data_IF_655788799975
#
_entry.id   IF_655788799975
#
_cell.length_a   1.000
_cell.length_b   1.000
_cell.length_c   1.000
_cell.angle_alpha   90.00
_cell.angle_beta   90.00
_cell.angle_gamma   90.00
#
_symmetry.space_group_name_H-M   'P 1'
#
loop_
_entity.id
_entity.type
_entity.pdbx_description
1 polymer ?
#
# COMPACT_ATOMS: atom_id res chain seq x y z
N UNK A 1 16.72 16.55 -40.37
CA UNK A 1 15.44 16.09 -39.54
C UNK A 1 15.55 15.76 -38.41
N UNK A 2 15.50 16.52 -37.14
CA UNK A 2 15.79 16.56 -35.74
C UNK A 2 16.29 15.83 -35.10
N UNK A 3 16.67 16.08 -34.43
CA UNK A 3 17.84 15.02 -33.36
C UNK A 3 17.33 15.57 -31.97
N UNK A 4 16.06 15.77 -31.28
CA UNK A 4 15.77 16.05 -29.77
C UNK A 4 14.72 15.09 -29.28
N UNK A 5 15.21 14.08 -28.38
CA UNK A 5 14.32 13.28 -27.84
C UNK A 5 12.85 13.91 -26.87
N UNK A 6 12.95 14.77 -26.38
CA UNK A 6 11.85 15.62 -25.91
C UNK A 6 10.55 16.00 -26.88
N UNK A 7 11.29 15.78 -28.32
CA UNK A 7 10.37 16.51 -29.71
C UNK A 7 9.70 15.13 -29.83
N UNK A 8 10.45 13.86 -30.15
CA UNK A 8 9.51 12.43 -30.23
C UNK A 8 8.81 12.02 -29.14
N UNK A 9 8.69 12.51 -27.99
CA UNK A 9 7.73 12.38 -26.52
C UNK A 9 6.42 13.25 -26.94
N UNK A 10 6.87 14.57 -27.72
CA UNK A 10 5.49 15.62 -28.06
C UNK A 10 4.95 15.09 -29.20
N UNK A 11 5.54 14.14 -30.42
CA UNK A 11 5.23 13.75 -31.43
C UNK A 11 4.66 12.97 -31.31
N UNK A 12 5.29 11.76 -30.96
CA UNK A 12 4.37 10.56 -30.33
C UNK A 12 2.71 10.73 -29.88
N UNK A 13 2.68 12.10 -28.59
CA UNK A 13 1.49 12.32 -28.17
C UNK A 13 0.72 12.73 -28.80
N UNK A 14 1.32 13.45 -30.54
CA UNK A 14 0.26 14.42 -31.18
C UNK A 14 0.20 13.37 -32.09
N UNK A 15 0.59 11.76 -32.18
CA UNK A 15 0.53 11.28 -33.50
C UNK A 15 -0.41 9.80 -32.56
N UNK A 16 -0.45 9.89 -30.89
CA UNK A 16 -1.35 8.88 -30.69
C UNK A 16 -3.14 10.05 -30.48
N UNK A 17 -2.62 11.48 -30.43
CA UNK A 17 -4.26 12.30 -30.80
C UNK A 17 -4.62 12.55 -32.19
N UNK A 18 -4.01 12.14 -33.26
CA UNK A 18 -4.05 11.72 -34.68
C UNK A 18 -5.26 10.47 -34.85
N UNK A 19 -4.55 9.57 -33.64
CA UNK A 19 -4.78 8.08 -34.18
C UNK A 19 -6.46 8.02 -33.43
N UNK A 20 -6.32 8.59 -32.53
CA UNK A 20 -7.79 8.71 -31.76
C UNK A 20 -8.84 9.62 -32.74
N UNK A 21 -8.56 10.45 -33.04
CA UNK A 21 -8.73 10.91 -34.26
C UNK A 21 -9.50 10.43 -35.63
N UNK A 22 -8.91 9.62 -35.68
CA UNK A 22 -8.85 8.50 -36.89
C UNK A 22 -9.70 6.98 -36.92
N UNK A 23 -10.47 7.02 -35.00
CA UNK A 23 -11.33 5.82 -35.52
C UNK A 23 -12.91 6.34 -35.19
N UNK A 24 -13.26 7.80 -35.25
CA UNK A 24 -14.18 7.81 -35.56
C UNK A 24 -14.63 8.05 -36.93
N UNK A 25 -15.71 6.54 -37.56
CA UNK A 25 -16.73 6.86 -38.89
C UNK A 25 -17.01 8.17 -38.84
N UNK A 26 -16.53 9.55 -39.28
CA UNK A 26 -17.09 10.78 -39.67
C UNK A 26 -18.24 10.16 -40.34
N UNK A 27 -19.00 9.13 -39.98
CA UNK A 27 -20.69 9.46 -40.59
C UNK A 27 -20.95 11.43 -40.54
N UNK A 28 -20.24 11.47 -41.20
CA UNK A 28 -21.54 13.22 -41.64
C UNK A 28 -22.35 13.02 -41.67
N UNK A 29 -23.29 12.66 -40.20
CA UNK A 29 -24.28 12.95 -40.37
C UNK A 29 -24.76 14.58 -40.25
N UNK A 30 -24.96 15.25 -41.60
CA UNK A 30 -25.84 16.68 -41.78
C UNK A 30 -26.92 16.83 -40.86
N UNK A 31 -27.17 17.30 -39.83
CA UNK A 31 -28.30 18.11 -39.15
C UNK A 31 -29.46 17.18 -39.37
N UNK A 32 -30.10 16.17 -38.84
CA UNK A 32 -31.15 15.69 -39.88
C UNK A 32 -32.35 16.96 -39.98
N UNK A 33 -32.40 17.87 -41.33
CA UNK A 33 -33.24 18.44 -41.53
C UNK A 33 -34.71 18.26 -41.34
N UNK A 34 -34.94 16.99 -41.60
CA UNK A 34 -36.02 15.99 -41.28
C UNK A 34 -36.54 15.65 -39.89
N UNK A 35 -37.32 14.07 -39.72
CA UNK A 35 -37.49 14.02 -39.02
C UNK A 35 -36.84 12.88 -38.33
N UNK A 36 -35.96 12.42 -37.47
CA UNK A 36 -35.62 11.14 -36.89
C UNK A 36 -36.27 9.98 -36.46
N UNK A 37 -36.54 8.75 -37.36
CA UNK A 37 -36.97 7.36 -36.77
C UNK A 37 -36.21 6.98 -35.34
N UNK A 38 -37.24 6.65 -35.25
CA UNK A 38 -37.14 5.78 -33.62
C UNK A 38 -36.76 3.87 -34.07
N UNK A 39 -35.81 3.90 -34.07
CA UNK A 39 -35.35 2.53 -35.04
C UNK A 39 -34.16 1.99 -34.29
N UNK A 40 -33.64 0.87 -34.62
CA UNK A 40 -32.02 0.31 -34.15
C UNK A 40 -31.10 0.89 -35.37
N UNK A 41 -31.47 1.43 -36.30
CA UNK A 41 -30.01 2.33 -36.95
C UNK A 41 -30.00 3.43 -36.15
N UNK A 42 -30.91 4.55 -35.65
CA UNK A 42 -30.78 5.66 -35.01
C UNK A 42 -30.33 5.58 -33.96
N UNK A 43 -30.84 4.55 -33.57
CA UNK A 43 -31.00 4.28 -31.89
C UNK A 43 -30.64 2.71 -31.70
N UNK A 44 -29.61 2.59 -31.45
CA UNK A 44 -29.05 1.26 -31.46
C UNK A 44 -29.21 0.30 -30.46
N UNK A 45 -29.16 0.43 -28.84
CA UNK A 45 -29.37 0.08 -28.03
C UNK A 45 -31.15 -0.06 -27.80
N UNK A 46 -31.45 -0.97 -26.97
CA UNK A 46 -32.98 -1.73 -27.64
C UNK A 46 -33.73 -0.75 -26.35
N UNK A 47 -33.05 -0.66 -24.89
CA UNK A 47 -33.50 -0.37 -23.70
C UNK A 47 -33.09 1.39 -24.14
N UNK A 48 -32.06 2.17 -24.35
CA UNK A 48 -32.26 3.55 -24.71
C UNK A 48 -33.40 3.55 -26.10
N UNK A 49 -33.27 3.24 -26.85
CA UNK A 49 -34.60 3.29 -28.17
C UNK A 49 -35.98 3.40 -27.30
N UNK A 50 -36.01 2.09 -26.66
CA UNK A 50 -37.75 2.27 -25.55
C UNK A 50 -37.62 3.50 -25.14
N UNK A 51 -36.37 3.72 -24.30
CA UNK A 51 -36.65 5.03 -23.03
C UNK A 51 -36.64 6.62 -24.43
N UNK A 52 -35.91 6.57 -25.64
CA UNK A 52 -36.03 7.14 -26.71
C UNK A 52 -37.98 7.63 -26.78
N UNK A 53 -38.65 6.55 -27.40
CA UNK A 53 -39.98 6.14 -27.60
C UNK A 53 -41.02 6.51 -26.43
N UNK A 54 -40.82 6.05 -25.42
CA UNK A 54 -41.38 6.37 -24.32
C UNK A 54 -41.16 7.92 -23.54
N UNK A 55 -40.12 8.85 -23.47
CA UNK A 55 -39.99 10.12 -22.74
C UNK A 55 -39.89 10.73 -23.64
N UNK A 56 -39.45 10.63 -24.74
CA UNK A 56 -38.72 11.67 -25.61
C UNK A 56 -40.15 11.84 -27.12
N UNK A 57 -40.69 11.04 -27.23
CA UNK A 57 -41.07 11.33 -28.45
C UNK A 57 -43.11 11.45 -28.17
N UNK A 58 -43.40 12.78 -27.40
CA UNK A 58 -44.65 12.80 -27.02
C UNK A 58 -46.10 12.85 -27.69
N UNK A 59 -45.79 12.73 -28.92
CA UNK A 59 -46.82 12.19 -30.06
C UNK A 59 -47.32 11.19 -30.22
N UNK A 60 -45.96 10.21 -29.51
CA UNK A 60 -45.70 8.70 -30.51
C UNK A 60 -46.35 8.43 -31.25
N UNK A 61 -45.71 8.86 -32.64
CA UNK A 61 -45.74 8.64 -34.08
C UNK A 61 -44.28 8.09 -34.59
N UNK A 62 -43.59 7.50 -33.50
CA UNK A 62 -42.69 7.17 -34.11
C UNK A 62 -40.77 7.20 -34.35
N UNK A 63 -41.32 8.95 -34.39
CA UNK A 63 -40.16 9.87 -35.20
C UNK A 63 -40.13 11.23 -34.21
N UNK A 64 -38.66 11.47 -34.23
CA UNK A 64 -38.24 12.48 -33.55
C UNK A 64 -38.29 14.04 -34.68
N UNK A 65 -39.53 15.09 -34.81
CA UNK A 65 -39.65 15.87 -35.20
C UNK A 65 -38.31 16.98 -34.88
N UNK A 66 -37.91 18.12 -35.90
CA UNK A 66 -37.28 18.99 -35.17
C UNK A 66 -37.54 19.58 -33.61
N UNK A 67 -38.90 20.12 -33.75
CA UNK A 67 -39.59 20.71 -32.92
C UNK A 67 -39.01 19.78 -30.94
N UNK A 68 -39.88 18.67 -31.37
CA UNK A 68 -39.47 17.55 -30.27
C UNK A 68 -37.76 17.53 -30.12
N UNK A 69 -36.67 17.37 -30.76
CA UNK A 69 -35.29 16.98 -30.26
C UNK A 69 -34.93 19.20 -30.09
N UNK A 70 -35.21 19.54 -30.59
CA UNK A 70 -34.68 21.02 -29.97
C UNK A 70 -35.74 21.12 -28.58
N UNK A 71 -36.89 20.95 -28.27
CA UNK A 71 -37.03 21.45 -27.31
C UNK A 71 -36.65 20.76 -25.58
N UNK A 72 -35.50 19.44 -26.20
CA UNK A 72 -35.40 18.64 -24.86
C UNK A 72 -34.04 19.58 -24.66
N UNK A 73 -34.14 19.44 -23.20
CA UNK A 73 -32.94 20.36 -22.51
C UNK A 73 -32.28 19.64 -21.52
N UNK A 74 -33.29 18.56 -21.15
CA UNK A 74 -32.71 17.37 -20.14
C UNK A 74 -32.93 16.33 -20.69
N UNK A 75 -32.52 15.64 -20.86
CA UNK A 75 -32.37 13.40 -20.46
C UNK A 75 -31.52 13.48 -19.44
N UNK A 76 -32.62 12.30 -18.48
CA UNK A 76 -32.26 11.79 -17.20
C UNK A 76 -32.23 10.29 -17.38
N UNK A 77 -31.69 9.67 -18.38
CA UNK A 77 -31.53 8.11 -18.35
C UNK A 77 -31.40 7.31 -16.72
N UNK A 78 -30.80 7.56 -16.40
CA UNK A 78 -30.65 7.20 -15.09
C UNK A 78 -32.41 7.42 -14.32
N UNK A 79 -33.13 8.28 -14.12
CA UNK A 79 -34.14 8.61 -13.68
C UNK A 79 -35.51 7.88 -14.62
N UNK A 80 -35.37 7.97 -16.06
CA UNK A 80 -36.00 6.87 -17.11
C UNK A 80 -36.00 5.66 -16.62
N UNK A 81 -34.53 4.98 -16.38
CA UNK A 81 -34.93 3.60 -16.22
C UNK A 81 -35.09 3.18 -14.54
N UNK A 82 -35.55 4.32 -14.03
CA UNK A 82 -35.76 3.91 -12.37
C UNK A 82 -37.12 4.04 -12.72
N UNK A 83 -37.98 4.98 -12.99
CA UNK A 83 -38.96 4.92 -13.48
C UNK A 83 -40.07 3.84 -13.93
N UNK A 84 -39.58 3.55 -14.95
CA UNK A 84 -39.83 2.26 -16.10
C UNK A 84 -39.45 0.71 -15.66
N UNK A 85 -38.15 0.50 -14.49
CA UNK A 85 -37.71 -0.38 -14.13
C UNK A 85 -38.09 -0.92 -12.56
N UNK A 86 -38.06 0.08 -11.82
CA UNK A 86 -38.19 0.46 -10.10
C UNK A 86 -36.95 0.86 -9.62
N UNK A 87 -36.74 1.59 -8.55
CA UNK A 87 -35.24 1.61 -8.08
C UNK A 87 -34.53 0.67 -7.11
N UNK A 88 -33.42 0.46 -7.93
CA UNK A 88 -32.77 -0.34 -7.55
C UNK A 88 -32.44 -1.61 -8.77
N UNK A 89 -32.96 -1.21 -9.97
CA UNK A 89 -33.38 -2.50 -10.94
C UNK A 89 -31.52 -2.26 -11.43
N UNK A 90 -30.90 -3.18 -11.81
CA UNK A 90 -29.44 -3.07 -12.62
C UNK A 90 -30.42 -2.63 -14.05
N UNK A 91 -29.96 -1.83 -15.04
CA UNK A 91 -30.63 -2.14 -16.40
C UNK A 91 -29.10 -1.96 -17.06
N UNK A 92 -28.62 -2.19 -18.13
CA UNK A 92 -27.67 -2.34 -18.72
C UNK A 92 -27.57 -0.88 -20.01
N UNK A 93 -27.21 -0.36 -20.42
CA UNK A 93 -27.22 0.53 -21.83
C UNK A 93 -25.82 0.67 -22.35
N UNK A 94 -25.67 -0.09 -23.48
CA UNK A 94 -24.40 -0.20 -24.13
C UNK A 94 -24.16 0.82 -24.95
N UNK A 95 -24.60 1.46 -25.74
CA UNK A 95 -24.81 2.17 -26.66
C UNK A 95 -25.65 3.45 -26.69
N UNK A 96 -25.40 4.56 -26.62
CA UNK A 96 -26.43 5.83 -26.80
C UNK A 96 -26.65 6.83 -27.94
N UNK A 97 -25.54 5.89 -29.30
CA UNK A 97 -26.02 6.39 -30.57
C UNK A 97 -27.55 7.25 -30.56
N UNK A 98 -27.48 7.84 -30.87
CA UNK A 98 -28.53 8.77 -31.30
C UNK A 98 -29.04 9.87 -30.14
N UNK A 99 -28.03 9.89 -29.51
CA UNK A 99 -27.86 10.92 -28.31
C UNK A 99 -27.78 12.36 -28.83
N UNK A 100 -27.01 12.24 -30.42
CA UNK A 100 -26.27 13.78 -30.88
C UNK A 100 -27.91 14.09 -31.47
N UNK A 101 -28.53 13.56 -31.65
CA UNK A 101 -29.84 14.78 -31.83
C UNK A 101 -30.29 15.43 -31.71
N UNK A 102 -30.39 15.36 -30.14
CA UNK A 102 -30.75 16.50 -29.12
C UNK A 102 -29.56 17.39 -29.04
N UNK A 103 -29.36 18.42 -30.09
CA UNK A 103 -28.45 19.68 -30.03
C UNK A 103 -28.46 20.56 -28.96
N UNK A 104 -29.80 20.91 -28.54
CA UNK A 104 -30.00 22.07 -27.79
C UNK A 104 -29.99 21.30 -25.93
N UNK A 105 -29.50 20.01 -25.80
CA UNK A 105 -29.42 19.60 -24.62
C UNK A 105 -28.05 20.01 -23.46
N UNK A 106 -29.29 20.53 -22.52
CA UNK A 106 -28.05 20.73 -21.47
C UNK A 106 -27.49 20.30 -20.34
N UNK A 107 -28.50 19.52 -19.77
CA UNK A 107 -27.98 18.37 -19.08
C UNK A 107 -28.36 17.10 -19.49
N UNK A 108 -27.24 16.00 -19.37
CA UNK A 108 -27.29 14.45 -19.04
C UNK A 108 -26.82 14.11 -18.51
N UNK A 109 -27.95 13.46 -17.86
CA UNK A 109 -27.64 12.33 -16.64
C UNK A 109 -27.71 10.46 -17.14
N UNK A 110 -26.64 10.29 -17.31
CA UNK A 110 -26.58 8.61 -17.49
C UNK A 110 -25.18 8.11 -16.29
N UNK A 111 -25.78 7.88 -15.29
CA UNK A 111 -24.88 7.30 -14.58
C UNK A 111 -25.44 5.77 -14.46
N UNK A 112 -24.91 5.17 -14.08
CA UNK A 112 -24.63 3.50 -13.82
C UNK A 112 -25.02 2.41 -14.13
N UNK A 113 -24.75 2.70 -15.74
CA UNK A 113 -25.89 1.94 -16.54
C UNK A 113 -24.86 0.61 -17.50
N UNK A 114 -23.55 1.06 -17.52
CA UNK A 114 -22.77 -0.55 -17.19
C UNK A 114 -21.96 0.04 -19.36
N UNK A 115 -22.12 1.62 -19.44
CA UNK A 115 -21.19 2.38 -20.81
C UNK A 115 -19.44 2.50 -20.48
N UNK A 116 -19.51 1.59 -21.71
CA UNK A 116 -18.05 1.61 -21.57
C UNK A 116 -17.55 2.70 -22.64
N UNK A 117 -18.27 3.36 -23.51
CA UNK A 117 -17.74 4.46 -24.02
C UNK A 117 -19.33 5.63 -23.70
N UNK A 118 -18.48 7.18 -24.20
CA UNK A 118 -19.85 7.78 -23.93
C UNK A 118 -19.40 9.20 -25.03
N UNK A 119 -20.41 9.09 -26.03
CA UNK A 119 -19.87 10.63 -26.84
C UNK A 119 -20.96 11.64 -26.71
N UNK A 120 -20.12 12.75 -26.09
CA UNK A 120 -21.27 14.06 -25.98
C UNK A 120 -20.31 14.86 -27.04
N UNK A 121 -20.12 14.78 -28.27
CA UNK A 121 -19.04 15.50 -29.18
C UNK A 121 -20.06 16.46 -29.93
N UNK A 122 -21.46 16.31 -30.18
CA UNK A 122 -22.28 16.89 -30.81
C UNK A 122 -22.95 17.94 -29.83
N UNK A 123 -23.26 17.56 -28.36
CA UNK A 123 -24.08 18.26 -27.32
C UNK A 123 -23.52 20.02 -27.08
N UNK A 124 -22.77 20.44 -27.89
CA UNK A 124 -22.45 21.90 -28.08
C UNK A 124 -22.67 22.60 -26.78
N UNK A 125 -23.95 22.59 -26.47
CA UNK A 125 -25.21 23.09 -25.58
C UNK A 125 -24.63 22.80 -24.26
N UNK A 126 -24.41 21.61 -23.79
CA UNK A 126 -24.44 20.70 -22.29
C UNK A 126 -23.72 21.85 -21.30
N UNK A 127 -24.56 21.92 -20.52
CA UNK A 127 -23.64 22.43 -19.40
C UNK A 127 -23.67 21.78 -17.93
N UNK A 128 -24.64 20.14 -17.69
CA UNK A 128 -24.34 19.65 -16.79
C UNK A 128 -24.01 18.35 -17.36
N UNK A 129 -22.85 17.57 -17.35
CA UNK A 129 -22.68 16.23 -16.98
C UNK A 129 -22.54 15.63 -16.14
N UNK A 130 -23.40 14.09 -16.15
CA UNK A 130 -23.57 13.62 -14.84
C UNK A 130 -23.52 11.80 -15.55
N UNK A 131 -22.32 11.15 -15.60
CA UNK A 131 -22.14 10.09 -16.38
C UNK A 131 -21.20 9.09 -15.23
N UNK A 132 -21.68 9.19 -13.75
CA UNK A 132 -20.18 8.22 -12.95
C UNK A 132 -21.03 7.18 -12.92
N UNK A 133 -20.60 6.09 -12.25
CA UNK A 133 -20.65 4.58 -12.07
C UNK A 133 -20.56 3.84 -13.48
N UNK A 134 -19.93 4.20 -14.54
CA UNK A 134 -20.00 3.20 -16.05
C UNK A 134 -18.59 3.09 -16.13
N UNK A 135 -17.72 2.21 -17.22
CA UNK A 135 -16.76 2.05 -17.20
C UNK A 135 -16.32 2.26 -18.42
N UNK A 136 -16.04 3.50 -18.07
CA UNK A 136 -15.65 4.40 -19.52
C UNK A 136 -13.72 4.96 -18.95
N UNK A 137 -13.01 4.04 -20.24
CA UNK A 137 -11.75 4.59 -20.05
C UNK A 137 -10.93 6.02 -20.73
N UNK A 138 -11.99 6.26 -21.20
CA UNK A 138 -11.88 8.03 -21.49
C UNK A 138 -13.26 8.69 -21.76
N UNK A 139 -13.01 9.98 -21.80
CA UNK A 139 -14.35 10.66 -21.98
C UNK A 139 -13.82 12.24 -22.54
N UNK A 140 -13.75 12.48 -24.27
CA UNK A 140 -13.81 13.47 -25.12
C UNK A 140 -14.86 14.77 -24.46
N UNK A 141 -14.52 16.27 -23.80
CA UNK A 141 -15.14 17.23 -23.71
C UNK A 141 -14.81 18.33 -24.42
N UNK A 142 -13.83 18.08 -25.91
CA UNK A 142 -13.32 18.98 -26.04
C UNK A 142 -14.25 19.94 -26.86
N UNK A 143 -15.38 19.86 -27.09
CA UNK A 143 -16.73 20.60 -27.90
C UNK A 143 -17.58 21.19 -27.14
N UNK A 144 -17.72 20.55 -25.42
CA UNK A 144 -18.13 21.02 -24.80
C UNK A 144 -17.87 22.52 -23.88
N UNK A 145 -17.53 22.92 -24.57
CA UNK A 145 -17.13 24.73 -23.81
C UNK A 145 -18.17 25.12 -22.84
N UNK A 146 -19.43 24.94 -22.81
CA UNK A 146 -20.23 25.23 -22.04
C UNK A 146 -20.58 24.69 -20.89
N UNK A 147 -19.33 24.08 -20.59
CA UNK A 147 -20.09 22.42 -19.55
C UNK A 147 -19.70 23.37 -18.26
N UNK A 148 -20.01 23.44 -17.15
CA UNK A 148 -20.52 24.18 -15.97
C UNK A 148 -20.33 23.20 -14.41
N UNK A 149 -20.70 22.34 -15.09
CA UNK A 149 -20.53 20.49 -14.01
C UNK A 149 -20.47 19.24 -14.59
N UNK A 150 -19.17 18.86 -14.10
CA UNK A 150 -19.31 17.21 -14.42
C UNK A 150 -18.86 16.99 -13.34
N UNK A 151 -19.78 15.30 -13.82
CA UNK A 151 -19.73 14.68 -12.54
C UNK A 151 -19.23 13.04 -13.54
N UNK A 152 -17.95 12.53 -13.70
CA UNK A 152 -17.90 11.29 -14.15
C UNK A 152 -16.62 9.87 -13.17
N UNK A 153 -17.44 10.34 -11.60
CA UNK A 153 -17.26 9.61 -10.91
C UNK A 153 -17.05 8.07 -10.78
N UNK A 154 -16.56 7.38 -10.48
CA UNK A 154 -16.37 6.01 -10.32
C UNK A 154 -16.48 5.07 -11.92
N UNK A 155 -15.44 5.46 -12.58
CA UNK A 155 -15.26 5.17 -14.04
C UNK A 155 -13.37 4.58 -13.65
N UNK A 156 -13.11 4.17 -15.31
CA UNK A 156 -11.77 3.63 -15.26
C UNK A 156 -10.81 4.77 -16.05
N UNK A 157 -11.17 6.08 -15.60
CA UNK A 157 -10.47 7.05 -16.48
C UNK A 157 -9.51 7.46 -16.35
N UNK A 158 -8.03 7.35 -17.05
CA UNK A 158 -6.87 7.59 -16.84
C UNK A 158 -6.18 8.70 -16.63
N UNK A 159 -6.73 9.95 -17.55
CA UNK A 159 -6.80 11.18 -18.08
C UNK A 159 -8.07 12.33 -18.44
N UNK A 160 -8.68 13.18 -18.47
CA UNK A 160 -9.20 14.09 -18.39
C UNK A 160 -8.83 15.32 -18.98
N UNK A 161 -8.87 15.89 -20.22
CA UNK A 161 -8.80 16.68 -20.81
C UNK A 161 -9.65 17.99 -21.06
N UNK A 162 -9.53 19.05 -20.14
CA UNK A 162 -10.52 20.53 -19.65
C UNK A 162 -10.12 21.61 -19.72
N UNK A 163 -9.03 21.87 -20.92
CA UNK A 163 -8.62 23.05 -21.31
C UNK A 163 -9.35 23.80 -22.02
N UNK A 164 -10.37 23.02 -22.55
CA UNK A 164 -12.00 24.12 -23.43
C UNK A 164 -13.03 24.49 -22.00
N UNK A 165 -12.90 23.60 -21.29
CA UNK A 165 -14.17 24.06 -20.60
C UNK A 165 -13.95 24.96 -19.51
N UNK A 166 -13.73 26.11 -19.93
CA UNK A 166 -13.13 27.43 -18.91
C UNK A 166 -14.01 28.05 -18.04
N UNK A 167 -15.79 27.59 -18.16
CA UNK A 167 -16.88 27.76 -17.57
C UNK A 167 -16.83 26.99 -16.75
N UNK A 168 -16.23 25.74 -16.24
CA UNK A 168 -16.15 24.53 -15.29
C UNK A 168 -16.34 25.50 -13.56
N UNK A 169 -17.33 24.88 -12.45
CA UNK A 169 -17.27 25.42 -11.91
C UNK A 169 -16.94 23.90 -10.98
N UNK A 170 -17.62 23.20 -11.17
CA UNK A 170 -17.51 21.39 -10.43
C UNK A 170 -17.29 20.53 -11.25
N UNK A 171 -16.09 19.78 -10.46
CA UNK A 171 -15.98 18.70 -11.01
C UNK A 171 -15.44 17.43 -9.88
N UNK A 172 -16.46 16.16 -10.40
CA UNK A 172 -16.62 15.27 -9.78
C UNK A 172 -16.02 13.82 -10.53
N UNK A 173 -14.66 13.41 -9.80
CA UNK A 173 -14.00 12.83 -10.74
C UNK A 173 -13.29 11.57 -9.87
N UNK A 174 -13.41 11.28 -8.92
CA UNK A 174 -13.19 10.56 -7.65
C UNK A 174 -13.23 9.44 -8.03
N UNK A 175 -12.79 8.14 -7.07
CA UNK A 175 -12.64 6.74 -8.36
C UNK A 175 -12.55 6.32 -9.36
N UNK A 176 -11.16 6.56 -10.39
CA UNK A 176 -10.71 6.61 -11.22
C UNK A 176 -9.52 6.08 -11.24
N UNK A 177 -8.85 6.39 -12.73
CA UNK A 177 -7.32 6.13 -12.57
C UNK A 177 -6.66 7.28 -12.82
N UNK A 178 -6.97 8.44 -12.62
CA UNK A 178 -5.86 9.44 -13.01
C UNK A 178 -4.96 9.97 -12.57
N UNK A 179 -3.63 9.55 -13.33
CA UNK A 179 -2.45 9.90 -13.12
C UNK A 179 -1.91 11.39 -12.89
N UNK A 180 -2.61 12.09 -13.81
CA UNK A 180 -2.13 13.89 -14.05
C UNK A 180 -3.78 14.07 -14.21
N UNK A 181 -3.64 15.81 -14.00
CA UNK A 181 -5.10 16.35 -14.43
C UNK A 181 -4.58 17.93 -14.74
N UNK A 182 -4.30 18.54 -15.43
CA UNK A 182 -4.10 20.04 -15.76
C UNK A 182 -5.57 20.91 -15.43
N UNK A 183 -5.75 21.53 -14.40
CA UNK A 183 -6.74 22.53 -14.15
C UNK A 183 -6.71 23.73 -13.93
N UNK A 184 -5.04 24.31 -14.61
CA UNK A 184 -4.81 25.70 -14.70
C UNK A 184 -5.67 26.75 -15.43
N UNK A 185 -6.59 26.15 -16.96
CA UNK A 185 -7.75 27.08 -17.41
C UNK A 185 -9.11 26.79 -16.76
N UNK A 186 -9.24 26.02 -15.79
CA UNK A 186 -10.24 26.30 -15.25
C UNK A 186 -10.81 27.06 -13.94
N UNK A 187 -10.44 28.29 -14.03
CA UNK A 187 -10.39 29.30 -13.04
C UNK A 187 -11.41 29.60 -11.96
N UNK A 188 -12.60 29.18 -12.99
CA UNK A 188 -14.31 29.31 -12.27
C UNK A 188 -14.21 28.12 -11.38
N UNK A 189 -13.39 27.27 -10.91
CA UNK A 189 -13.41 26.35 -10.38
C UNK A 189 -13.77 26.29 -8.43
N UNK A 190 -15.38 25.83 -8.13
CA UNK A 190 -15.08 26.04 -6.75
C UNK A 190 -15.41 25.25 -5.69
N UNK A 191 -15.81 23.99 -6.73
CA UNK A 191 -15.71 22.29 -6.23
C UNK A 191 -14.75 21.69 -6.95
N UNK A 192 -13.78 20.87 -6.45
CA UNK A 192 -13.27 19.56 -7.00
C UNK A 192 -13.23 18.45 -5.96
N UNK A 193 -14.00 17.52 -6.62
CA UNK A 193 -13.60 15.74 -5.54
C UNK A 193 -12.93 15.05 -6.56
N UNK A 194 -11.76 14.95 -6.32
CA UNK A 194 -10.81 13.34 -7.05
C UNK A 194 -9.81 12.76 -6.15
N UNK A 195 -10.66 12.39 -5.07
CA UNK A 195 -10.03 11.07 -4.30
C UNK A 195 -10.22 9.96 -4.61
N UNK A 196 -9.79 8.99 -4.30
CA UNK A 196 -9.27 7.33 -5.24
C UNK A 196 -8.80 7.82 -6.58
N UNK A 197 -7.54 8.07 -6.85
CA UNK A 197 -7.18 8.33 -8.01
C UNK A 197 -5.77 7.97 -7.77
N UNK A 198 -5.26 8.03 -8.85
CA UNK A 198 -3.56 7.69 -8.78
C UNK A 198 -2.56 9.31 -9.02
N UNK A 199 -3.11 10.03 -8.49
CA UNK A 199 -2.39 11.22 -8.80
C UNK A 199 -0.85 11.54 -8.10
N UNK A 200 0.53 12.01 -8.94
CA UNK A 200 1.68 12.41 -7.93
C UNK A 200 1.67 13.51 -7.53
N UNK A 201 1.01 14.64 -8.46
CA UNK A 201 0.85 15.88 -8.09
C UNK A 201 -0.30 16.42 -8.44
N UNK A 202 -0.66 17.69 -8.02
CA UNK A 202 -1.77 18.54 -8.08
C UNK A 202 -1.46 19.93 -7.87
N UNK A 203 -1.61 20.64 -9.10
CA UNK A 203 -0.95 22.28 -8.70
C UNK A 203 -2.97 23.01 -8.93
N UNK A 204 -2.94 23.83 -7.89
CA UNK A 204 -4.54 24.68 -7.97
C UNK A 204 -4.66 25.65 -7.76
N UNK A 205 -3.07 26.49 -8.30
CA UNK A 205 -2.26 27.16 -7.90
C UNK A 205 -3.10 29.04 -9.10
N UNK A 206 -4.00 28.19 -9.75
CA UNK A 206 -4.60 28.42 -10.39
C UNK A 206 -6.23 28.70 -10.10
N UNK A 207 -6.56 27.83 -9.27
CA UNK A 207 -8.36 27.52 -8.79
C UNK A 207 -8.46 28.16 -7.61
N UNK A 208 -8.44 29.45 -7.77
CA UNK A 208 -8.27 30.62 -6.75
C UNK A 208 -10.44 30.95 -5.70
N UNK A 209 -11.01 30.45 -6.87
CA UNK A 209 -12.22 30.28 -6.31
C UNK A 209 -12.87 28.82 -5.49
N UNK A 210 -11.60 27.95 -5.23
CA UNK A 210 -12.48 26.67 -5.05
C UNK A 210 -12.15 26.25 -3.27
N UNK A 211 -13.85 26.33 -3.27
CA UNK A 211 -14.33 26.71 -2.10
C UNK A 211 -14.64 24.94 -1.17
N UNK A 212 -14.42 24.18 -2.10
CA UNK A 212 -14.62 22.66 -1.72
C UNK A 212 -13.56 21.97 -2.49
N UNK A 213 -12.93 21.34 -1.45
CA UNK A 213 -11.99 20.55 -2.29
C UNK A 213 -11.84 18.96 -1.14
N UNK A 214 -11.28 17.43 -2.16
CA UNK A 214 -11.53 16.21 -1.63
C UNK A 214 -10.68 15.64 -2.72
N UNK A 215 -9.13 15.24 -2.30
CA UNK A 215 -8.03 15.10 -2.96
C UNK A 215 -7.07 13.79 -2.14
N UNK A 216 -7.81 13.31 -0.97
CA UNK A 216 -7.49 12.16 -0.06
C UNK A 216 -7.58 10.63 -1.42
N UNK A 217 -6.66 10.15 -0.51
CA UNK A 217 -6.53 8.59 -1.31
C UNK A 217 -5.85 8.57 -2.48
N UNK A 218 -4.73 9.07 -2.47
CA UNK A 218 -3.64 9.90 -3.79
C UNK A 218 -2.32 9.53 -3.58
N UNK A 219 -1.30 9.89 -4.53
CA UNK A 219 0.31 9.64 -4.43
C UNK A 219 0.61 10.44 -4.46
N UNK A 220 -0.09 11.81 -3.68
CA UNK A 220 0.35 13.01 -3.15
C UNK A 220 1.46 13.05 -2.46
N UNK A 221 3.09 13.69 -2.74
CA UNK A 221 3.68 14.06 -1.50
C UNK A 221 3.53 15.14 -0.56
N UNK A 222 3.50 16.16 -1.86
CA UNK A 222 3.13 18.03 -1.02
C UNK A 222 2.15 18.38 -1.76
N UNK A 223 1.33 19.01 -0.81
CA UNK A 223 0.57 19.90 -1.47
C UNK A 223 -0.08 20.97 -0.72
N UNK A 224 0.00 22.34 -1.81
CA UNK A 224 0.20 23.95 -1.71
C UNK A 224 -1.21 24.34 -2.19
N UNK A 225 -1.68 24.55 -0.70
CA UNK A 225 -2.97 25.19 -0.91
C UNK A 225 -3.13 26.73 -0.47
N UNK A 226 -1.99 27.33 -0.37
CA UNK A 226 -1.86 29.33 -0.36
C UNK A 226 -2.25 30.06 -1.18
N UNK A 227 -2.62 29.41 -2.43
CA UNK A 227 -3.69 30.03 -3.27
C UNK A 227 -4.93 30.00 -3.19
N UNK A 228 -5.47 28.76 -2.48
CA UNK A 228 -6.95 29.07 -2.19
C UNK A 228 -7.37 29.15 -0.74
N UNK A 229 -7.77 30.59 -1.01
CA UNK A 229 -8.17 30.94 1.05
C UNK A 229 -9.39 30.72 1.01
N UNK A 230 -10.38 30.21 -0.12
CA UNK A 230 -11.47 30.17 0.13
C UNK A 230 -11.93 28.86 0.19
N UNK A 231 -11.34 27.80 0.50
CA UNK A 231 -11.23 26.71 1.30
C UNK A 231 -11.62 26.79 2.51
N UNK A 232 -12.34 26.27 3.25
CA UNK A 232 -13.10 26.28 4.59
C UNK A 232 -11.82 25.30 5.16
N UNK A 233 -12.42 25.22 6.29
CA UNK A 233 -12.22 23.87 7.48
C UNK A 233 -11.48 22.97 6.14
N UNK A 234 -9.97 22.59 6.44
CA UNK A 234 -9.73 21.39 5.23
C UNK A 234 -9.03 20.37 6.24
N UNK A 235 -9.67 19.54 6.43
CA UNK A 235 -9.49 18.03 7.44
C UNK A 235 -8.81 17.24 6.52
N UNK A 236 -8.28 16.61 7.21
CA UNK A 236 -7.12 15.45 7.02
C UNK A 236 -7.88 14.73 6.25
N UNK A 237 -9.17 14.12 6.58
CA UNK A 237 -9.94 13.14 5.44
C UNK A 237 -9.59 13.62 4.11
N UNK A 238 -10.21 15.15 3.80
CA UNK A 238 -10.42 15.57 2.25
C UNK A 238 -8.79 15.53 1.72
N UNK A 239 -7.94 15.59 2.12
CA UNK A 239 -6.57 16.23 1.61
C UNK A 239 -5.63 14.94 2.08
N UNK A 240 -5.38 14.24 2.88
CA UNK A 240 -4.69 13.10 3.15
C UNK A 240 -4.84 11.79 3.12
N UNK A 241 -4.58 10.44 3.89
CA UNK A 241 -4.74 9.20 3.00
C UNK A 241 -3.60 8.85 1.87
N UNK A 242 -2.80 10.07 1.83
CA UNK A 242 -1.74 10.24 0.53
C UNK A 242 -0.77 8.66 0.89
N UNK A 243 -0.44 7.94 0.02
CA UNK A 243 0.47 6.53 -0.26
C UNK A 243 1.26 6.55 -1.27
N UNK A 244 2.92 6.44 -0.80
CA UNK A 244 3.76 7.08 -1.62
C UNK A 244 4.82 5.31 -1.52
N UNK A 245 5.73 4.92 -2.32
CA UNK A 245 6.56 3.82 -2.00
C UNK A 245 7.52 4.28 -2.23
N UNK A 246 8.40 3.70 -1.18
CA UNK A 246 9.89 4.25 -1.27
C UNK A 246 10.80 2.11 -0.70
N UNK A 247 11.88 2.27 -1.10
CA UNK A 247 13.03 1.46 -0.75
C UNK A 247 13.44 1.62 -0.12
N UNK A 248 13.77 1.19 1.62
CA UNK A 248 14.47 0.79 2.78
C UNK A 248 15.76 0.57 2.64
N UNK A 249 16.77 0.73 3.02
CA UNK A 249 18.66 -0.08 2.93
C UNK A 249 18.71 0.18 4.87
N UNK A 250 19.95 -1.08 4.58
CA UNK A 250 20.35 -1.01 5.76
C UNK A 250 22.34 -0.65 5.69
N UNK A 251 22.77 0.37 6.50
CA UNK A 251 23.88 0.99 6.57
C UNK A 251 24.83 0.12 7.78
N UNK A 252 25.28 -0.91 7.26
CA UNK A 252 26.10 -1.54 8.12
C UNK A 252 27.45 -0.95 8.98
N UNK A 253 27.67 0.26 8.84
CA UNK A 253 28.52 1.27 8.92
C UNK A 253 28.41 2.44 10.27
N UNK A 254 27.03 2.56 10.16
CA UNK A 254 26.26 2.80 11.60
C UNK A 254 25.23 2.74 12.20
N UNK A 255 24.90 1.73 11.46
CA UNK A 255 23.49 0.97 12.04
C UNK A 255 22.05 1.46 11.14
N UNK A 256 21.97 2.41 10.48
CA UNK A 256 20.87 3.20 9.89
C UNK A 256 20.28 3.02 9.07
N UNK A 257 18.62 2.75 9.33
CA UNK A 257 17.76 2.28 8.13
C UNK A 257 17.43 3.53 7.49
N UNK A 258 17.81 3.77 6.36
CA UNK A 258 16.97 4.95 5.72
C UNK A 258 16.26 4.32 4.69
N UNK A 259 14.85 5.24 4.35
CA UNK A 259 14.25 5.63 2.65
C UNK A 259 14.96 6.83 2.06
N UNK A 260 15.15 6.61 0.89
CA UNK A 260 15.49 7.98 0.31
C UNK A 260 13.90 8.50 -0.61
N UNK A 261 13.56 9.85 0.51
CA UNK A 261 12.31 10.14 -0.30
C UNK A 261 12.88 11.54 -0.43
N UNK A 262 12.68 12.08 -2.22
CA UNK A 262 12.66 13.61 -2.27
C UNK A 262 11.52 14.05 -2.02
N UNK A 263 11.22 15.08 -0.96
CA UNK A 263 10.40 15.72 -0.20
C UNK A 263 10.70 17.17 -0.97
N UNK A 264 9.82 17.92 -1.92
CA UNK A 264 9.81 19.08 -1.85
C UNK A 264 9.80 20.17 -1.06
N UNK A 265 10.32 21.31 -0.30
CA UNK A 265 9.56 22.23 0.39
C UNK A 265 9.95 21.30 1.64
N UNK A 266 10.56 20.36 2.13
CA UNK A 266 10.48 19.29 3.41
C UNK A 266 10.72 20.16 4.96
N UNK A 267 10.61 21.64 4.79
CA UNK A 267 10.56 22.39 6.08
C UNK A 267 9.33 22.78 6.37
N UNK A 268 8.31 22.07 5.20
CA UNK A 268 6.64 21.71 5.88
C UNK A 268 6.20 20.78 6.46
N UNK A 269 7.22 19.78 6.78
CA UNK A 269 6.70 18.79 7.19
C UNK A 269 7.23 18.75 8.73
N UNK A 270 5.81 18.12 9.12
CA UNK A 270 5.91 19.00 10.58
C UNK A 270 6.28 17.84 11.55
N UNK A 271 5.41 16.89 11.16
CA UNK A 271 6.39 15.62 12.49
C UNK A 271 5.89 14.15 11.16
N UNK A 272 6.69 13.19 11.69
CA UNK A 272 6.81 11.66 11.39
C UNK A 272 6.66 10.77 12.16
N UNK A 273 6.28 10.03 12.29
CA UNK A 273 5.71 8.43 12.99
C UNK A 273 6.83 8.12 13.11
N UNK A 274 8.56 8.44 13.10
CA UNK A 274 9.74 8.07 13.15
C UNK A 274 10.38 8.98 14.24
N UNK A 275 9.75 10.19 14.52
CA UNK A 275 10.59 11.10 15.07
C UNK A 275 10.54 11.01 16.41
N UNK A 276 12.07 11.05 17.11
CA UNK A 276 11.97 10.40 18.20
C UNK A 276 12.30 11.79 19.39
N UNK A 277 12.83 11.46 20.97
CA UNK A 277 13.54 12.19 21.65
C UNK A 277 14.73 11.18 22.25
N UNK A 278 15.44 11.65 22.58
CA UNK A 278 16.88 11.39 22.68
C UNK A 278 17.48 12.19 23.91
N UNK A 279 18.03 11.31 25.07
CA UNK A 279 18.55 11.74 26.45
C UNK A 279 20.33 11.83 25.94
N UNK A 280 20.46 13.17 26.45
CA UNK A 280 21.62 13.57 25.90
C UNK A 280 22.49 14.03 27.36
N UNK A 281 23.67 14.21 27.81
CA UNK A 281 24.38 15.24 28.53
C UNK A 281 23.69 16.45 29.21
N UNK A 282 23.16 16.94 29.47
CA UNK A 282 22.59 18.12 30.00
C UNK A 282 20.88 18.04 29.62
N UNK A 283 20.24 17.60 29.43
CA UNK A 283 19.08 17.36 28.41
C UNK A 283 18.59 16.42 28.02
N UNK A 284 17.07 16.98 26.76
CA UNK A 284 16.87 15.69 25.95
C UNK A 284 16.88 16.55 24.38
N UNK A 285 17.32 16.44 23.82
CA UNK A 285 17.10 16.52 21.63
C UNK A 285 15.97 16.24 21.44
N UNK A 286 15.48 16.52 20.58
CA UNK A 286 13.97 15.93 19.78
C UNK A 286 14.76 15.74 18.42
N UNK A 287 14.87 14.48 17.64
CA UNK A 287 15.51 14.09 16.38
C UNK A 287 14.06 14.00 15.78
N UNK A 288 14.33 14.99 14.64
CA UNK A 288 13.58 14.51 13.69
C UNK A 288 13.00 13.30 12.67
N UNK A 289 12.60 12.59 12.17
CA UNK A 289 13.03 11.39 11.52
C UNK A 289 13.16 11.22 9.93
N UNK A 290 12.76 12.64 9.62
CA UNK A 290 13.22 13.11 7.90
C UNK A 290 14.43 14.18 8.37
N UNK A 291 15.64 14.04 7.66
CA UNK A 291 16.86 14.72 7.60
C UNK A 291 17.01 15.62 6.20
N UNK A 292 15.65 15.34 5.99
CA UNK A 292 16.15 16.65 4.69
C UNK A 292 16.02 16.26 3.12
N UNK A 293 16.66 14.56 3.43
CA UNK A 293 16.81 13.42 1.95
C UNK A 293 15.90 12.90 2.40
N UNK A 294 15.97 12.03 3.70
CA UNK A 294 15.74 10.45 3.73
C UNK A 294 14.77 10.25 5.13
N UNK A 295 13.89 9.61 5.31
CA UNK A 295 13.52 8.74 6.73
C UNK A 295 14.65 8.11 6.80
N UNK A 296 14.57 8.35 8.65
CA UNK A 296 15.94 7.39 8.88
C UNK A 296 15.83 7.15 10.28
N UNK A 297 16.02 5.69 10.20
CA UNK A 297 15.71 4.83 12.33
C UNK A 297 17.18 4.07 12.02
N UNK A 298 17.05 3.51 13.39
CA UNK A 298 17.66 2.29 13.70
C UNK A 298 17.02 1.42 14.11
N UNK A 299 15.95 1.83 14.38
CA UNK A 299 14.43 0.50 15.30
C UNK A 299 14.22 0.05 13.45
N UNK A 300 14.33 -1.40 13.01
CA UNK A 300 13.81 -2.18 11.84
C UNK A 300 12.38 -2.10 12.11
N UNK A 301 11.46 -2.31 13.01
CA UNK A 301 10.25 -2.31 13.24
C UNK A 301 9.38 -1.63 13.07
N UNK A 302 10.16 -0.07 13.02
CA UNK A 302 9.22 1.34 12.89
C UNK A 302 9.18 1.17 11.00
N UNK A 303 9.61 0.63 10.32
CA UNK A 303 9.77 0.80 9.11
C UNK A 303 8.33 -0.81 7.99
N UNK A 304 8.07 -1.69 9.31
CA UNK A 304 6.90 -2.56 8.78
C UNK A 304 5.96 -2.40 8.41
N UNK A 305 5.06 -1.41 9.73
CA UNK A 305 4.02 -0.79 9.11
C UNK A 305 4.02 0.50 8.18
N UNK A 306 5.11 0.93 7.52
CA UNK A 306 5.28 2.20 6.98
C UNK A 306 5.40 3.60 7.53
N UNK A 307 6.12 4.62 6.84
CA UNK A 307 6.21 5.37 8.05
C UNK A 307 5.38 6.53 7.18
N UNK A 308 4.74 7.39 8.42
CA UNK A 308 3.68 8.56 8.45
C UNK A 308 4.06 9.91 8.57
N UNK A 309 4.24 10.53 7.68
CA UNK A 309 4.31 11.92 7.46
C UNK A 309 3.42 12.82 7.78
N UNK A 310 3.32 14.18 8.11
CA UNK A 310 2.52 15.24 8.03
C UNK A 310 3.11 16.01 7.20
N UNK A 311 2.41 16.85 6.45
CA UNK A 311 2.39 17.79 5.95
C UNK A 311 1.70 18.84 5.72
N UNK A 312 2.43 20.55 6.57
CA UNK A 312 1.89 21.96 6.41
C UNK A 312 1.13 22.06 4.76
N UNK A 313 0.03 21.75 4.45
CA UNK A 313 -0.45 22.57 3.39
C UNK A 313 -0.50 24.04 2.72
N UNK A 314 0.15 24.39 4.22
CA UNK A 314 0.31 26.06 3.92
C UNK A 314 -1.20 26.76 3.15
N UNK A 315 -1.97 26.86 4.37
CA UNK A 315 -3.03 27.29 4.29
C UNK A 315 -3.28 27.58 6.15
N UNK A 316 -3.79 28.34 6.44
CA UNK A 316 -4.15 29.04 7.42
C UNK A 316 -5.78 28.33 8.06
N UNK A 317 -5.51 27.62 9.18
CA UNK A 317 -7.16 26.75 9.74
C UNK A 317 -6.98 25.49 9.16
N UNK A 318 -6.16 24.94 8.07
CA UNK A 318 -5.83 23.70 7.69
C UNK A 318 -5.20 22.86 8.34
N UNK A 319 -5.78 21.26 8.87
CA UNK A 319 -5.15 20.43 8.93
C UNK A 319 -3.40 19.75 8.24
N UNK A 320 -2.90 19.05 8.71
CA UNK A 320 -2.18 18.51 7.91
C UNK A 320 -2.20 17.34 7.24
N UNK A 321 -1.52 17.22 5.71
CA UNK A 321 -2.14 16.48 4.94
C UNK A 321 -1.07 14.86 5.67
N UNK A 322 -1.92 13.98 5.63
CA UNK A 322 -1.15 12.60 6.06
C UNK A 322 -0.54 11.85 4.73
N UNK A 323 0.62 11.37 4.95
CA UNK A 323 1.04 10.74 3.76
C UNK A 323 2.12 9.24 4.54
N UNK A 324 1.68 8.17 4.00
CA UNK A 324 1.98 7.24 4.22
C UNK A 324 3.34 6.70 3.16
N UNK A 325 4.13 6.42 4.01
CA UNK A 325 5.68 5.96 2.70
C UNK A 325 5.12 4.50 3.20
N UNK A 326 4.61 3.73 2.05
CA UNK A 326 4.31 2.56 1.74
C UNK A 326 6.48 2.09 1.85
N UNK A 327 7.33 1.20 2.62
CA UNK A 327 8.39 0.77 2.62
C UNK A 327 9.12 -0.46 2.00
N UNK A 328 9.35 -1.02 1.15
CA UNK A 328 9.81 -2.17 0.91
C UNK A 328 11.81 -2.42 1.44
N UNK A 329 11.80 -3.22 1.59
CA UNK A 329 13.23 -3.06 2.21
C UNK A 329 13.79 -4.54 1.49
N UNK A 330 14.81 -4.77 1.49
CA UNK A 330 15.93 -5.80 1.04
C UNK A 330 17.00 -6.09 2.32
N UNK A 331 16.67 -5.79 3.61
CA UNK A 331 17.79 -6.31 4.70
C UNK A 331 16.36 -7.37 5.74
N UNK A 332 16.84 -8.16 6.21
CA UNK A 332 16.61 -9.03 7.34
C UNK A 332 16.75 -8.97 8.65
N UNK A 333 16.20 -9.01 9.47
CA UNK A 333 16.56 -9.30 10.85
C UNK A 333 16.67 -10.82 11.43
N UNK A 334 17.97 -10.73 11.97
CA UNK A 334 18.14 -12.53 12.57
C UNK A 334 17.93 -12.11 13.67
N UNK A 335 16.94 -12.88 14.80
CA UNK A 335 16.84 -12.72 16.15
C UNK A 335 17.48 -14.45 16.84
N UNK A 336 18.10 -14.33 17.42
CA UNK A 336 18.83 -15.03 18.42
C UNK A 336 18.34 -15.35 19.78
N UNK A 337 17.76 -16.68 19.89
CA UNK A 337 17.47 -16.78 21.58
C UNK A 337 18.21 -18.13 22.07
N UNK A 338 17.77 -17.87 23.39
CA UNK A 338 18.45 -19.18 24.37
C UNK A 338 18.37 -20.70 23.79
N UNK A 339 16.56 -20.44 23.44
CA UNK A 339 15.69 -21.77 23.44
C UNK A 339 14.49 -21.90 22.01
N UNK A 340 14.62 -23.18 21.56
CA UNK A 340 13.21 -23.17 20.94
C UNK A 340 11.94 -22.22 21.42
N UNK A 341 11.10 -21.59 22.41
CA UNK A 341 10.67 -21.57 23.17
C UNK A 341 10.58 -20.03 22.36
N UNK A 342 11.73 -19.79 21.97
CA UNK A 342 11.64 -17.94 21.67
C UNK A 342 11.40 -16.69 22.66
N UNK A 343 11.69 -17.19 24.17
CA UNK A 343 10.77 -16.84 25.60
C UNK A 343 12.14 -15.49 25.77
N UNK A 344 13.44 -15.70 25.42
CA UNK A 344 14.54 -14.76 25.85
C UNK A 344 15.54 -14.79 24.45
N UNK A 345 15.82 -13.55 24.58
CA UNK A 345 16.06 -13.09 23.13
C UNK A 345 17.78 -12.71 23.84
N UNK A 346 18.71 -13.30 22.87
CA UNK A 346 19.99 -12.85 23.05
C UNK A 346 20.11 -11.89 22.97
N UNK A 347 19.88 -11.60 21.52
CA UNK A 347 20.24 -10.43 20.55
C UNK A 347 19.77 -10.41 19.34
N UNK A 348 20.24 -9.65 18.21
CA UNK A 348 19.48 -9.21 16.60
C UNK A 348 20.31 -8.79 16.05
N UNK A 349 20.43 -9.40 14.84
CA UNK A 349 21.45 -8.74 13.48
C UNK A 349 20.47 -8.28 12.88
N UNK A 350 21.02 -7.24 11.73
CA UNK A 350 20.51 -6.68 10.71
C UNK A 350 21.56 -7.01 9.59
N UNK A 351 20.89 -7.64 8.35
CA UNK A 351 22.21 -8.32 7.17
C UNK A 351 21.15 -7.80 5.68
N UNK A 352 21.93 -7.00 4.93
CA UNK A 352 21.18 -6.92 3.53
C UNK A 352 21.00 -7.98 2.61
N UNK A 353 20.66 -8.93 3.48
CA UNK A 353 20.16 -10.36 2.50
C UNK A 353 22.02 -11.46 2.63
N UNK A 354 22.05 -12.69 2.69
CA UNK A 354 23.52 -13.29 2.79
C UNK A 354 23.66 -13.71 3.60
N UNK A 355 25.07 -13.75 4.18
CA UNK A 355 25.07 -14.42 5.20
C UNK A 355 24.93 -14.00 6.33
N UNK A 356 24.32 -13.95 7.73
CA UNK A 356 24.50 -13.41 8.98
C UNK A 356 25.81 -14.04 9.43
N UNK A 357 26.49 -13.22 10.57
CA UNK A 357 27.24 -13.65 11.00
C UNK A 357 27.02 -14.19 12.68
N UNK A 358 27.84 -15.16 12.98
CA UNK A 358 27.59 -16.00 13.72
C UNK A 358 27.51 -15.05 15.63
N UNK A 359 26.25 -15.13 15.99
CA UNK A 359 26.62 -14.31 17.24
C UNK A 359 27.15 -15.08 18.51
N UNK A 360 27.57 -13.79 18.78
CA UNK A 360 28.70 -14.27 20.21
C UNK A 360 27.97 -14.38 21.41
N UNK A 361 27.96 -15.53 21.80
CA UNK A 361 27.80 -15.97 23.19
C UNK A 361 27.96 -14.94 24.39
N UNK A 362 27.45 -14.19 24.88
CA UNK A 362 28.08 -13.60 26.22
C UNK A 362 28.36 -14.58 27.58
N UNK A 363 27.20 -15.60 27.75
CA UNK A 363 27.14 -16.73 28.50
C UNK A 363 27.04 -18.33 28.08
N UNK A 364 27.21 -19.20 29.02
CA UNK A 364 27.08 -20.42 27.63
C UNK A 364 26.58 -21.27 29.46
N UNK A 365 24.96 -21.40 29.51
CA UNK A 365 24.75 -22.39 30.70
C UNK A 365 25.63 -23.32 31.35
N UNK A 366 25.37 -23.44 32.85
CA UNK A 366 25.92 -24.45 33.59
C UNK A 366 25.39 -25.82 32.59
N UNK A 367 26.63 -26.65 32.40
CA UNK A 367 26.95 -28.02 31.80
C UNK A 367 26.08 -28.09 30.83
N UNK A 368 25.83 -26.81 29.76
CA UNK A 368 25.77 -26.78 28.51
C UNK A 368 27.19 -26.83 27.51
N UNK A 369 27.11 -27.12 26.46
CA UNK A 369 28.23 -26.52 25.51
C UNK A 369 27.21 -26.24 24.21
N UNK A 370 27.58 -24.84 23.76
CA UNK A 370 26.90 -24.32 22.59
C UNK A 370 26.82 -25.43 21.54
N UNK A 371 26.54 -26.20 20.42
CA UNK A 371 26.84 -27.28 19.11
C UNK A 371 26.70 -26.31 18.41
N UNK A 372 25.52 -25.38 17.69
CA UNK A 372 25.31 -24.43 16.57
C UNK A 372 23.75 -23.65 17.14
N UNK A 373 23.73 -23.27 15.97
CA UNK A 373 22.19 -22.42 16.01
C UNK A 373 21.45 -23.24 15.49
N UNK A 374 19.58 -23.12 15.29
CA UNK A 374 18.88 -24.17 15.05
C UNK A 374 18.58 -23.91 13.07
N UNK A 375 18.80 -22.69 13.00
CA UNK A 375 18.76 -22.08 11.62
C UNK A 375 20.12 -22.24 10.84
N UNK A 376 20.19 -22.50 9.70
CA UNK A 376 21.19 -22.21 8.27
C UNK A 376 21.35 -20.62 8.15
N UNK A 377 22.02 -19.88 9.21
CA UNK A 377 22.45 -18.56 9.09
C UNK A 377 23.53 -17.92 7.55
N UNK A 378 23.13 -19.29 6.60
CA UNK A 378 23.61 -18.58 4.99
C UNK A 378 22.37 -18.42 4.58
N UNK A 379 22.59 -17.01 3.41
CA UNK A 379 21.86 -16.89 2.24
C UNK A 379 20.34 -16.86 2.71
N UNK A 380 20.30 -15.75 4.24
CA UNK A 380 19.01 -15.07 4.26
C UNK A 380 18.63 -13.85 3.50
N UNK A 381 17.54 -14.57 3.50
CA UNK A 381 15.93 -13.82 2.36
C UNK A 381 14.83 -13.64 2.89
N UNK A 382 14.71 -13.10 4.03
CA UNK A 382 13.79 -13.35 5.15
C UNK A 382 13.98 -12.92 6.47
N UNK A 383 13.15 -12.68 7.13
CA UNK A 383 13.66 -12.26 8.98
C UNK A 383 13.64 -13.68 9.28
N UNK A 384 14.75 -13.81 10.31
CA UNK A 384 14.84 -15.04 10.37
C UNK A 384 14.77 -15.25 12.44
N UNK A 385 14.07 -15.98 12.83
CA UNK A 385 14.13 -16.36 14.33
C UNK A 385 14.96 -17.73 14.75
N UNK A 386 16.15 -17.70 15.35
CA UNK A 386 17.23 -18.72 15.47
C UNK A 386 17.26 -19.35 17.45
N UNK A 387 17.47 -20.00 17.44
CA UNK A 387 18.08 -20.54 18.73
C UNK A 387 19.08 -21.31 19.15
N UNK A 388 19.59 -21.42 20.42
CA UNK A 388 20.95 -21.80 20.63
C UNK A 388 20.77 -23.33 20.38
N UNK A 389 21.55 -24.49 19.99
CA UNK A 389 21.23 -25.83 20.37
C UNK A 389 22.31 -26.27 21.20
N UNK A 390 22.06 -26.80 22.39
CA UNK A 390 23.14 -27.25 23.53
C UNK A 390 23.27 -28.41 23.41
N UNK A 391 24.27 -28.97 23.75
CA UNK A 391 24.50 -30.71 24.15
C UNK A 391 25.31 -30.45 25.76
N UNK A 392 24.38 -31.58 26.45
CA UNK A 392 24.84 -31.64 27.42
C UNK A 392 26.61 -32.00 27.91
N UNK A 393 27.18 -31.06 28.67
CA UNK A 393 28.41 -31.19 29.18
C UNK A 393 28.53 -31.57 30.47
N UNK A 394 28.17 -32.40 31.04
CA UNK A 394 28.82 -33.08 32.41
C UNK A 394 30.13 -33.47 32.06
N UNK A 395 30.78 -33.12 33.33
CA UNK A 395 32.02 -33.55 34.13
C UNK A 395 31.98 -34.91 35.72
N UNK A 396 31.26 -35.62 35.03
CA UNK A 396 30.91 -36.56 36.30
C UNK A 396 32.14 -37.83 36.37
N UNK A 397 32.16 -37.49 37.90
CA UNK A 397 33.16 -38.10 38.79
C UNK A 397 32.13 -38.30 40.13
N UNK A 398 33.24 -39.65 40.70
CA UNK A 398 32.78 -40.27 42.26
C UNK A 398 33.01 -38.90 42.92
N UNK A 399 32.46 -38.30 43.43
CA UNK A 399 32.25 -37.48 44.66
C UNK A 399 32.68 -37.44 45.71
N UNK A 400 32.02 -38.56 46.26
CA UNK A 400 31.96 -39.13 47.84
C UNK A 400 31.82 -39.93 48.05
N UNK A 401 32.77 -41.55 49.14
CA UNK A 401 32.06 -42.80 49.63
C UNK A 401 32.24 -43.12 50.76
N UNK A 402 30.59 -42.90 51.32
CA UNK A 402 30.25 -43.01 52.66
C UNK A 402 29.69 -44.70 53.17
N UNK A 403 29.80 -45.09 54.14
CA UNK A 403 29.45 -46.40 54.64
C UNK A 403 28.75 -47.35 53.36
N UNK A 404 29.27 -47.53 52.26
CA UNK A 404 29.63 -48.40 51.28
C UNK A 404 28.72 -47.23 50.08
N UNK A 405 28.70 -46.61 50.42
CA UNK A 405 27.18 -45.65 48.98
C UNK A 405 28.54 -44.92 48.41
N UNK A 406 28.35 -44.97 46.78
CA UNK A 406 29.12 -43.74 46.41
C UNK A 406 28.24 -42.61 45.93
N UNK A 407 28.83 -41.40 46.14
CA UNK A 407 27.83 -40.61 45.60
C UNK A 407 28.80 -40.16 44.29
N UNK A 408 28.13 -40.52 42.95
CA UNK A 408 28.48 -40.39 41.82
C UNK A 408 27.73 -39.00 41.26
N UNK A 409 28.25 -37.66 41.00
CA UNK A 409 27.72 -36.59 40.59
C UNK A 409 28.35 -35.61 39.05
N UNK A 410 28.15 -34.52 39.02
CA UNK A 410 28.57 -33.51 38.26
C UNK A 410 29.27 -32.70 39.03
N UNK A 411 30.71 -32.15 38.75
CA UNK A 411 31.54 -31.37 39.77
C UNK A 411 31.09 -30.15 39.09
N UNK A 412 30.81 -29.84 37.65
CA UNK A 412 30.23 -28.61 37.69
C UNK A 412 29.57 -27.85 38.74
N UNK A 413 28.72 -28.91 39.17
CA UNK A 413 28.28 -28.19 40.27
C UNK A 413 26.81 -27.98 39.85
N UNK A 414 26.26 -28.35 38.92
CA UNK A 414 24.22 -28.54 38.50
C UNK A 414 23.19 -29.64 39.44
N UNK A 415 23.66 -29.68 40.64
CA UNK A 415 23.14 -30.82 40.99
C UNK A 415 22.60 -32.08 40.93
N UNK A 416 23.27 -32.64 39.35
CA UNK A 416 23.06 -33.79 38.99
C UNK A 416 23.89 -34.84 39.95
N UNK A 417 23.53 -36.08 40.92
CA UNK A 417 23.95 -36.86 41.48
C UNK A 417 23.22 -37.98 42.02
N UNK A 418 23.29 -38.97 42.04
CA UNK A 418 23.26 -40.36 41.72
C UNK A 418 23.90 -41.10 42.94
N UNK A 419 23.34 -42.26 43.87
CA UNK A 419 23.75 -42.83 44.85
C UNK A 419 23.61 -44.43 44.37
N UNK A 420 25.13 -44.92 44.32
CA UNK A 420 25.18 -46.13 44.30
C UNK A 420 25.69 -47.23 45.37
N UNK A 421 25.08 -48.01 46.14
CA UNK A 421 25.72 -48.86 46.74
C UNK A 421 26.66 -49.87 46.10
N UNK A 422 28.05 -50.15 46.81
CA UNK A 422 28.98 -50.94 46.25
C UNK A 422 28.33 -52.44 45.96
N UNK A 423 27.32 -52.93 46.98
CA UNK A 423 26.99 -53.82 47.08
C UNK A 423 25.63 -54.17 45.97
N UNK A 424 25.60 -53.43 45.55
CA UNK A 424 24.44 -54.18 44.19
C UNK A 424 25.10 -53.71 42.77
N UNK A 425 26.97 -53.27 42.86
CA UNK A 425 26.93 -53.51 41.72
C UNK A 425 28.40 -54.81 41.89
N UNK A 426 28.94 -54.85 43.16
CA UNK A 426 29.64 -55.93 43.27
C UNK A 426 29.56 -57.60 42.16
N UNK A 427 30.83 -57.97 41.44
CA UNK A 427 30.86 -58.87 40.85
C UNK A 427 30.46 -58.40 39.65
N UNK A 428 29.80 -57.31 39.56
CA UNK A 428 28.80 -56.87 38.04
C UNK A 428 30.16 -56.52 36.51
N UNK A 429 29.82 -56.83 35.69
CA UNK A 429 30.82 -57.18 34.69
C UNK A 429 30.47 -56.26 33.36
N UNK A 430 31.33 -55.79 32.48
CA UNK A 430 31.23 -54.70 31.29
C UNK A 430 29.90 -55.51 31.01
N UNK A 431 28.67 -54.74 30.73
CA UNK A 431 27.29 -55.06 29.98
C UNK A 431 26.38 -55.53 30.97
N UNK A 432 26.66 -55.99 32.42
CA UNK A 432 25.84 -56.14 32.92
C UNK A 432 24.55 -54.82 33.80
N UNK A 433 23.23 -54.96 33.88
CA UNK A 433 22.36 -54.07 34.26
C UNK A 433 22.70 -53.18 35.42
N UNK A 434 23.88 -53.93 36.22
CA UNK A 434 23.90 -53.31 37.51
C UNK A 434 25.92 -52.81 37.83
N UNK A 435 26.45 -52.76 36.27
CA UNK A 435 27.61 -52.34 36.13
C UNK A 435 27.69 -50.82 35.82
N UNK A 436 28.31 -50.14 36.95
CA UNK A 436 28.61 -48.98 36.84
C UNK A 436 30.13 -48.79 36.67
N UNK A 437 30.54 -48.13 35.18
CA UNK A 437 31.59 -47.66 34.87
C UNK A 437 32.88 -47.28 35.58
N UNK A 438 32.35 -45.92 36.09
CA UNK A 438 32.90 -45.16 37.32
C UNK A 438 33.05 -46.02 38.60
N UNK A 439 32.67 -47.30 38.95
CA UNK A 439 33.37 -47.58 39.48
C UNK A 439 34.19 -48.76 39.50
N UNK A 440 34.49 -49.28 38.58
CA UNK A 440 35.81 -49.90 38.04
C UNK A 440 37.24 -49.32 37.91
N UNK A 441 37.53 -48.87 39.21
CA UNK A 441 38.47 -47.97 39.44
C UNK A 441 39.99 -48.33 38.56
N UNK A 442 40.00 -49.98 38.14
CA UNK A 442 41.01 -50.25 37.67
C UNK A 442 40.68 -50.61 36.45
N UNK A 443 40.03 -50.70 35.68
CA UNK A 443 39.36 -50.61 34.27
C UNK A 443 39.94 -52.44 33.99
N UNK A 444 39.63 -53.35 34.83
CA UNK A 444 39.54 -54.63 33.96
C UNK A 444 38.23 -55.23 33.66
N UNK A 445 37.23 -54.54 33.88
CA UNK A 445 35.66 -54.75 33.10
C UNK A 445 35.04 -55.68 34.08
N UNK A 446 35.11 -55.27 35.69
CA UNK A 446 34.95 -56.07 36.79
C UNK A 446 35.05 -55.48 37.75
N UNK A 447 33.70 -55.41 38.30
CA UNK A 447 34.00 -54.67 39.87
C UNK A 447 34.11 -55.17 40.56
N UNK A 448 35.11 -55.16 41.74
CA UNK A 448 34.84 -56.09 42.71
C UNK A 448 36.15 -55.35 43.94
N UNK A 449 36.20 -56.28 45.08
CA UNK A 449 36.99 -55.85 46.38
C UNK A 449 37.79 -54.76 45.96
N UNK A 450 39.13 -54.97 44.97
CA UNK A 450 40.23 -54.22 44.71
C UNK A 450 39.54 -52.74 44.30
N UNK A 451 38.16 -52.53 43.64
CA UNK A 451 37.72 -51.28 43.09
C UNK A 451 37.18 -50.58 44.49
N UNK A 452 36.84 -51.19 44.80
CA UNK A 452 35.85 -50.60 46.70
C UNK A 452 37.38 -50.25 47.17
N UNK A 453 38.34 -51.09 47.42
CA UNK A 453 39.58 -50.76 47.87
C UNK A 453 40.73 -49.55 47.35
N UNK A 454 40.56 -49.56 46.16
CA UNK A 454 40.77 -48.06 45.36
C UNK A 454 39.41 -46.81 45.24
N UNK A 455 38.76 -46.93 45.76
CA UNK A 455 37.33 -45.76 45.61
C UNK A 455 37.76 -45.45 47.37
N UNK A 456 37.91 -46.50 48.41
CA UNK A 456 37.91 -45.77 49.76
C UNK A 456 39.50 -44.96 50.11
N UNK A 457 40.58 -45.37 49.04
CA UNK A 457 41.75 -44.38 48.92
C UNK A 457 41.49 -43.61 48.48
N UNK A 458 41.07 -42.83 47.50
CA UNK A 458 40.85 -42.27 46.76
C UNK A 458 40.10 -40.61 47.61
N UNK A 459 39.33 -41.34 48.82
CA UNK A 459 38.85 -40.25 49.40
C UNK A 459 39.20 -39.76 50.52
N UNK A 460 39.92 -40.45 51.20
CA UNK A 460 40.66 -40.23 52.63
C UNK A 460 41.83 -40.10 52.45
#
# INVERSE_FOLDING_TARGET
MFKNSKVRRYLSSLLAVAALACSMSISMFAYADGDVAINSTNFKDDIFRGIVADYLDPDHDGYLSQSERSGVTLIDVSGFLEAKYGEGTHVEIADLSGIEYFSALRTLRVGGVGLETLNVYQLVALTSLTCQGNYLTSLNLLNNEELVELNCAANHIKGLQLALNTKLKKLVCHSNEITGIDLSKNTQLETLSIFQNELTSLDLSKNTLLSSLNCSNNHLKVLDLSANPLLGEVIEDSIGNQTIEASANYSAEDGSIYADVAIPNASRIVSTSIDRVEEVDGGTVYVKGYDGTSFVTYDPEQFLDGIIYYYNVNLEDAENMSVRVNVTRDFFVVRYYDSAKFENKLGEEIVNGGNAAAFELESIPQCKQFVDWSEDLSNITDDVQTYAIWQDDHNIQVLSCENGIVHIGCTKGCGLDEEYTFADSVNARTGDATYVSLLDMNADGIINAKDFAMLLRLMN
#
